data_IF_272382076668
#
_entry.id   IF_272382076668
#
_cell.length_a   1.000
_cell.length_b   1.000
_cell.length_c   1.000
_cell.angle_alpha   90.00
_cell.angle_beta   90.00
_cell.angle_gamma   90.00
#
_symmetry.space_group_name_H-M   'P 1'
#
loop_
_entity.id
_entity.type
_entity.pdbx_description
1 polymer ?
#
# COMPACT_ATOMS: atom_id res chain seq x y z
N UNK A 1 -0.81 -5.50 -2.78
CA UNK A 1 -1.83 -4.97 -2.29
C UNK A 1 -3.46 -5.12 -1.47
N UNK A 2 -3.65 -6.75 -2.99
CA UNK A 2 -5.09 -7.27 -2.06
C UNK A 2 -4.57 -7.90 -0.80
N UNK A 3 -3.64 -8.49 -0.33
CA UNK A 3 -3.10 -9.08 1.35
C UNK A 3 -3.36 -8.21 2.05
N UNK A 4 -3.01 -7.14 1.89
CA UNK A 4 -3.12 -5.86 2.97
C UNK A 4 -4.56 -5.44 3.30
N UNK A 5 -5.27 -5.75 2.07
CA UNK A 5 -6.70 -4.23 1.49
C UNK A 5 -7.82 -5.49 2.00
N UNK A 6 -7.51 -6.86 1.95
CA UNK A 6 -8.28 -8.35 1.92
C UNK A 6 -9.06 -8.34 0.63
N UNK A 7 -9.44 -7.59 -0.17
CA UNK A 7 -9.80 -7.43 -1.39
C UNK A 7 -9.19 -6.89 -2.77
N UNK A 8 -9.58 -7.15 -3.87
CA UNK A 8 -8.66 -6.58 -4.83
C UNK A 8 -8.90 -5.25 -5.30
N UNK A 9 -7.68 -4.60 -5.95
CA UNK A 9 -7.34 -3.63 -5.97
C UNK A 9 -8.26 -2.67 -6.88
N UNK A 10 -8.78 -3.45 -7.71
CA UNK A 10 -9.25 -2.80 -8.99
C UNK A 10 -10.84 -2.23 -8.07
N UNK A 11 -11.53 -2.96 -7.14
CA UNK A 11 -12.82 -3.01 -6.18
C UNK A 11 -12.62 -1.39 -5.66
N UNK A 12 -11.54 -0.85 -4.99
CA UNK A 12 -10.85 -0.41 -3.96
C UNK A 12 -10.33 1.35 -5.10
N UNK A 13 -10.10 0.99 -5.95
CA UNK A 13 -10.07 2.46 -6.68
C UNK A 13 -10.77 3.02 -7.15
N UNK A 14 -12.29 1.79 -7.20
CA UNK A 14 -13.91 2.70 -7.58
C UNK A 14 -14.38 2.94 -6.58
N UNK A 15 -13.88 3.25 -5.25
CA UNK A 15 -14.34 3.78 -4.40
C UNK A 15 -13.98 5.00 -3.26
N UNK A 16 -12.09 4.71 -3.78
CA UNK A 16 -11.40 5.67 -3.24
C UNK A 16 -11.25 7.08 -4.21
N UNK A 17 -11.71 8.10 -3.43
CA UNK A 17 -11.10 9.54 -4.18
C UNK A 17 -10.25 9.73 -4.62
N UNK A 18 -10.06 10.15 -6.07
CA UNK A 18 -8.52 10.36 -6.98
C UNK A 18 -7.43 10.95 -6.23
N UNK A 19 -8.09 12.01 -5.08
CA UNK A 19 -7.18 12.91 -4.33
C UNK A 19 -6.25 11.81 -3.34
N UNK A 20 -6.98 11.01 -3.07
CA UNK A 20 -6.43 10.03 -1.87
C UNK A 20 -5.46 8.84 -2.43
N UNK A 21 -5.49 8.63 -3.79
CA UNK A 21 -4.43 7.80 -4.50
C UNK A 21 -3.15 8.73 -4.64
N UNK A 22 -3.50 10.28 -4.23
CA UNK A 22 -2.40 11.09 -4.49
C UNK A 22 -1.27 11.52 -2.98
N UNK A 23 -2.91 11.47 -2.20
CA UNK A 23 -3.04 12.08 -1.03
C UNK A 23 -2.50 10.77 -0.09
N UNK A 24 -1.78 10.03 0.62
CA UNK A 24 -1.19 9.06 1.50
C UNK A 24 -2.35 8.39 2.03
N UNK A 25 -2.84 7.58 1.02
CA UNK A 25 -4.40 6.36 1.79
C UNK A 25 -3.92 6.57 3.32
N UNK A 26 -4.76 6.77 4.41
CA UNK A 26 -4.18 6.15 5.43
C UNK A 26 -4.18 4.62 5.69
N UNK A 27 -3.40 4.37 6.00
CA UNK A 27 -3.22 2.60 5.65
C UNK A 27 -4.15 2.17 6.82
N UNK A 28 -4.66 2.98 7.37
CA UNK A 28 -6.06 2.32 8.54
C UNK A 28 -7.13 1.67 7.78
N UNK A 29 -7.73 3.19 6.50
CA UNK A 29 -9.00 2.80 5.88
C UNK A 29 -8.84 1.96 4.90
N UNK A 30 -7.91 1.50 4.50
CA UNK A 30 -7.50 0.02 3.79
C UNK A 30 -7.08 -0.50 4.46
N UNK A 31 -6.63 -1.47 5.60
CA UNK A 31 -6.30 -2.71 6.02
C UNK A 31 -7.59 -3.48 6.09
N UNK A 32 -7.46 -4.88 5.80
CA UNK A 32 -8.46 -5.50 6.14
C UNK A 32 -8.37 -6.08 7.76
N UNK A 33 -9.94 -5.55 7.98
CA UNK A 33 -10.55 -5.90 9.42
C UNK A 33 -10.75 -6.87 9.67
N UNK A 34 -10.69 -8.53 8.95
CA UNK A 34 -10.77 -9.73 9.16
C UNK A 34 -10.10 -10.03 10.53
N UNK A 35 -8.52 -10.08 9.50
CA UNK A 35 -7.72 -10.10 11.53
C UNK A 35 -8.52 -9.65 12.50
N UNK A 36 -7.20 -9.76 13.40
CA UNK A 36 -7.06 -8.66 14.50
C UNK A 36 -6.15 -7.70 14.46
N UNK A 37 -6.36 -6.62 14.70
CA UNK A 37 -5.47 -5.73 14.68
C UNK A 37 -4.51 -5.65 15.16
N UNK A 38 -3.16 -5.04 14.50
CA UNK A 38 -1.71 -5.80 14.36
C UNK A 38 -1.35 -4.93 15.52
N UNK A 39 -0.18 -5.13 16.25
CA UNK A 39 0.41 -4.35 17.24
C UNK A 39 0.74 -2.98 16.64
N UNK A 40 1.45 -1.94 17.47
CA UNK A 40 2.13 -0.92 16.92
C UNK A 40 3.13 -0.77 16.06
N UNK A 41 4.28 -1.83 16.44
CA UNK A 41 5.51 -2.16 15.50
C UNK A 41 4.83 -2.94 13.56
N UNK A 42 3.99 -3.48 14.23
CA UNK A 42 3.48 -4.42 12.66
C UNK A 42 2.85 -3.11 11.68
N UNK A 43 2.06 -2.43 12.57
CA UNK A 43 1.64 -0.57 11.83
C UNK A 43 2.41 -0.33 11.36
N UNK A 44 3.67 0.11 11.62
CA UNK A 44 4.59 1.08 11.24
C UNK A 44 5.42 0.20 10.05
N UNK A 45 5.56 -1.18 10.00
CA UNK A 45 6.09 -1.96 8.76
C UNK A 45 4.93 -1.72 7.76
N UNK A 46 3.54 -1.98 7.98
CA UNK A 46 2.39 -1.97 7.05
C UNK A 46 2.65 -0.70 6.07
N UNK A 47 3.13 0.65 6.66
CA UNK A 47 3.02 1.59 6.49
C UNK A 47 4.11 1.49 5.85
N UNK A 48 5.24 0.93 5.78
CA UNK A 48 6.28 1.27 4.98
C UNK A 48 6.08 0.46 3.95
N UNK A 49 5.43 -0.83 3.93
CA UNK A 49 5.13 -1.81 2.73
C UNK A 49 3.91 -0.72 2.04
N UNK A 50 3.17 -0.75 2.85
CA UNK A 50 2.35 0.72 1.25
C UNK A 50 2.81 1.30 0.53
N UNK A 51 4.05 2.53 1.38
CA UNK A 51 4.51 3.38 0.76
C UNK A 51 5.57 3.08 -0.79
N UNK A 52 6.27 1.74 -0.61
CA UNK A 52 6.97 0.75 -1.61
C UNK A 52 5.63 0.50 -2.74
N UNK A 53 4.77 -0.46 -1.92
CA UNK A 53 3.51 -0.35 -2.98
C UNK A 53 2.69 0.76 -3.54
N UNK A 54 2.21 1.98 -3.07
CA UNK A 54 2.17 3.05 -4.09
C UNK A 54 3.40 3.33 -4.87
N UNK A 55 4.33 3.03 -4.31
CA UNK A 55 5.29 4.22 -5.58
C UNK A 55 5.63 2.75 -6.99
N UNK A 56 4.94 1.64 -6.51
CA UNK A 56 5.07 0.61 -7.70
C UNK A 56 3.91 1.04 -8.38
N UNK A 57 2.65 1.47 -8.04
CA UNK A 57 1.59 1.54 -8.84
C UNK A 57 1.69 3.51 -9.14
N UNK A 58 2.76 4.09 -9.38
CA UNK A 58 3.01 5.52 -9.82
C UNK A 58 2.19 5.60 -11.14
N UNK A 59 1.46 6.44 -11.85
CA UNK A 59 0.71 6.86 -12.68
C UNK A 59 1.94 7.10 -13.86
N UNK A 60 3.16 7.73 -13.73
CA UNK A 60 4.42 7.97 -14.42
C UNK A 60 5.06 6.40 -14.36
N UNK A 61 5.26 5.73 -15.55
CA UNK A 61 5.99 4.64 -15.57
C UNK A 61 7.30 4.81 -14.57
N UNK A 62 8.32 6.12 -15.39
CA UNK A 62 9.60 6.20 -14.89
C UNK A 62 9.31 6.76 -13.63
N UNK A 63 8.82 6.71 -12.52
CA UNK A 63 8.60 6.65 -11.28
C UNK A 63 8.41 5.82 -10.54
N UNK A 64 8.56 4.66 -10.97
CA UNK A 64 8.19 3.14 -10.16
C UNK A 64 9.49 2.88 -10.51
N UNK A 65 9.81 1.97 -9.48
CA UNK A 65 11.34 1.31 -8.46
C UNK A 65 11.26 0.70 -9.79
N UNK A 66 12.30 -0.19 -10.00
CA UNK A 66 12.54 -1.14 -10.55
C UNK A 66 12.01 -2.82 -9.66
N UNK A 67 11.85 -3.95 -9.63
CA UNK A 67 11.69 -4.87 -9.13
C UNK A 67 13.01 -5.17 -7.89
N UNK A 68 14.39 -5.11 -8.33
CA UNK A 68 15.29 -4.85 -7.45
C UNK A 68 15.28 -3.65 -6.51
N UNK A 69 14.95 -2.77 -7.01
CA UNK A 69 15.12 -1.76 -6.17
C UNK A 69 13.76 -2.30 -4.63
N UNK A 70 12.60 -2.66 -5.14
CA UNK A 70 11.79 -3.04 -4.53
C UNK A 70 12.20 -4.35 -3.57
N UNK A 71 12.79 -5.38 -3.91
CA UNK A 71 13.55 -6.10 -2.96
C UNK A 71 14.56 -5.90 -2.24
N UNK A 72 14.91 -4.61 -2.50
CA UNK A 72 16.17 -4.14 -1.03
C UNK A 72 15.38 -3.05 -0.29
N UNK A 73 14.24 -2.76 -0.47
CA UNK A 73 13.28 -1.68 -0.05
C UNK A 73 12.10 -2.52 1.13
N UNK A 74 12.40 -3.82 0.63
CA UNK A 74 11.50 -5.04 1.36
C UNK A 74 12.39 -5.96 2.70
N UNK A 75 13.35 -5.49 1.94
CA UNK A 75 14.50 -6.15 2.84
C UNK A 75 14.98 -5.64 4.10
N UNK A 76 14.67 -4.04 4.31
CA UNK A 76 14.39 -3.11 5.92
C UNK A 76 13.60 -3.52 6.42
#
# INVERSE_FOLDING_TARGET
>A
MEIIMGAHPGDLISTLPSSSLEKQLLVKDVLDQRPLPPSPDVQDQLMSVMKIAFMCLAHNPHSRPTMYAVSVLLAN
#
